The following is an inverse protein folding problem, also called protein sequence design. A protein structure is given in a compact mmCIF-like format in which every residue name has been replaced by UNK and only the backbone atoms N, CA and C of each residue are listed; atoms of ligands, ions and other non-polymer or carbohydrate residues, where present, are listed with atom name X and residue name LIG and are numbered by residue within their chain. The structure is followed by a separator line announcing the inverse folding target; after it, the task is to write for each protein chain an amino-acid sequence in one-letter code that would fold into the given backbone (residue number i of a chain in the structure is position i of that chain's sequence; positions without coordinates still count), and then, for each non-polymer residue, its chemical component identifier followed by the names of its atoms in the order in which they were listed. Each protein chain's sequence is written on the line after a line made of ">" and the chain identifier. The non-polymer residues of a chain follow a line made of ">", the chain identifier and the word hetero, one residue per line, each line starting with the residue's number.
data_IF_990311724243
#
_entry.id   IF_990311724243
#
_cell.length_a   1.000
_cell.length_b   1.000
_cell.length_c   1.000
_cell.angle_alpha   90.00
_cell.angle_beta   90.00
_cell.angle_gamma   90.00
#
_symmetry.space_group_name_H-M   'P 1'
#
loop_
_entity.id
_entity.type
_entity.pdbx_description
1 polymer ?
#
# COMPACT_ATOMS: atom_id res chain seq x y z
N UNK A 1 -0.03 5.96 -14.45
CA UNK A 1 0.05 4.82 -14.11
C UNK A 1 0.14 5.04 -12.26
N UNK A 2 -0.88 4.18 -11.74
CA UNK A 2 -0.82 4.26 -10.24
C UNK A 2 0.11 3.44 -9.57
N UNK A 3 1.30 3.60 -9.93
CA UNK A 3 2.52 2.87 -8.51
C UNK A 3 2.08 3.65 -7.30
N UNK A 4 2.61 2.38 -6.61
CA UNK A 4 2.43 3.05 -5.21
C UNK A 4 3.42 4.04 -5.02
N UNK A 5 3.19 4.96 -4.03
CA UNK A 5 4.37 5.39 -3.20
C UNK A 5 5.26 5.31 -2.56
N UNK A 6 6.10 5.49 -1.79
CA UNK A 6 6.78 4.43 -0.83
C UNK A 6 5.61 4.94 0.79
N UNK A 7 5.80 4.28 1.58
CA UNK A 7 5.20 4.45 2.63
C UNK A 7 5.45 5.81 3.11
N UNK A 8 4.53 6.27 3.63
CA UNK A 8 4.89 7.93 4.37
C UNK A 8 5.19 7.62 6.14
N UNK A 9 5.08 6.08 6.45
CA UNK A 9 5.49 6.27 7.99
C UNK A 9 7.46 5.38 7.89
N UNK A 10 7.23 4.74 7.07
CA UNK A 10 8.70 3.97 6.97
C UNK A 10 9.75 4.12 5.89
N UNK A 11 9.22 4.55 5.07
CA UNK A 11 9.81 5.10 3.40
C UNK A 11 9.92 3.54 2.55
N UNK A 12 9.52 2.84 3.27
CA UNK A 12 9.33 1.34 2.24
C UNK A 12 8.87 1.52 1.01
N UNK A 13 9.62 0.96 -0.24
CA UNK A 13 9.01 1.10 -1.45
C UNK A 13 8.33 -0.54 -1.83
N UNK A 14 7.69 0.01 -2.76
CA UNK A 14 6.81 -1.65 -3.61
C UNK A 14 7.78 -2.38 -4.05
N UNK A 15 9.21 -1.32 -4.72
CA UNK A 15 10.26 -2.38 -4.77
C UNK A 15 10.73 -2.99 -4.27
N UNK A 16 10.69 -2.96 -2.93
CA UNK A 16 12.03 -3.24 -1.68
C UNK A 16 11.12 -4.81 -1.20
N UNK A 17 12.04 -5.90 -1.38
CA UNK A 17 11.25 -6.52 -0.61
C UNK A 17 11.95 -6.82 0.49
N UNK A 18 11.49 -8.26 1.27
CA UNK A 18 11.90 -8.13 3.08
C UNK A 18 12.87 -9.32 2.85
N UNK A 19 13.26 -9.97 3.86
CA UNK A 19 14.40 -11.29 3.58
C UNK A 19 13.62 -12.42 3.15
N UNK A 20 12.39 -12.59 2.86
CA UNK A 20 12.05 -13.76 2.37
C UNK A 20 11.39 -13.77 0.66
N UNK A 21 11.83 -12.38 0.64
CA UNK A 21 11.52 -11.78 -1.14
C UNK A 21 10.40 -11.81 -0.88
N UNK A 22 9.18 -11.06 -0.23
CA UNK A 22 8.17 -10.63 -0.27
C UNK A 22 8.10 -9.28 -0.43
N UNK A 23 7.33 -8.58 -1.48
CA UNK A 23 7.07 -6.67 -1.34
C UNK A 23 6.64 -6.25 -0.30
N UNK A 24 7.32 -5.22 -0.08
CA UNK A 24 7.34 -4.21 1.40
C UNK A 24 5.78 -3.56 1.16
N UNK A 25 5.49 -3.46 0.23
CA UNK A 25 4.12 -2.82 -0.39
C UNK A 25 3.31 -3.62 -1.00
N UNK A 26 2.28 -3.86 -1.21
CA UNK A 26 0.97 -5.13 -1.29
C UNK A 26 -0.02 -4.23 -1.76
N UNK A 27 -1.07 -5.23 -2.78
CA UNK A 27 -2.21 -4.88 -2.18
C UNK A 27 -2.88 -6.27 -2.44
N UNK A 28 -3.93 -6.55 -1.30
CA UNK A 28 -4.71 -7.60 -1.64
C UNK A 28 -6.10 -7.72 -1.46
N UNK A 29 -6.94 -8.56 -1.79
CA UNK A 29 -8.46 -8.48 -1.93
C UNK A 29 -8.97 -8.73 -0.58
N UNK A 30 -9.98 -8.12 0.04
CA UNK A 30 -10.19 -8.52 1.58
C UNK A 30 -11.61 -9.29 1.63
N UNK A 31 -11.63 -9.77 2.32
CA UNK A 31 -12.81 -10.56 2.46
C UNK A 31 -14.14 -9.90 2.18
N UNK A 32 -14.80 -8.82 2.41
CA UNK A 32 -16.03 -8.05 1.82
C UNK A 32 -15.46 -7.56 0.47
N UNK A 33 -14.58 -8.38 -0.67
CA UNK A 33 -14.33 -7.46 -2.33
C UNK A 33 -13.45 -6.68 -2.23
N UNK A 34 -13.10 -6.03 -1.33
CA UNK A 34 -12.27 -4.91 -0.85
C UNK A 34 -11.25 -4.78 -1.23
N UNK A 35 -10.55 -3.56 -1.81
CA UNK A 35 -9.11 -4.05 -1.84
C UNK A 35 -7.86 -2.88 -0.89
N UNK A 36 -6.83 -3.40 -0.64
CA UNK A 36 -6.50 -3.09 0.75
C UNK A 36 -5.30 -2.74 0.51
N UNK A 37 -4.00 -1.59 0.60
CA UNK A 37 -2.82 -1.78 0.13
C UNK A 37 -2.01 -1.51 1.86
N UNK A 38 -1.01 -2.62 1.95
CA UNK A 38 -0.61 -2.90 3.19
C UNK A 38 0.86 -2.54 3.31
N UNK A 39 1.87 -2.27 3.93
CA UNK A 39 3.24 -2.23 4.26
C UNK A 39 3.96 -3.03 5.20
N UNK A 40 4.49 -4.08 4.87
CA UNK A 40 5.27 -5.23 5.71
C UNK A 40 6.08 -4.60 6.84
N UNK A 41 6.68 -3.22 6.10
CA UNK A 41 7.52 -3.26 7.32
C UNK A 41 7.44 -2.62 8.47
N UNK A 42 5.99 -1.52 8.79
CA UNK A 42 5.28 -0.85 9.63
C UNK A 42 4.11 -1.40 9.89
N UNK A 43 3.56 -2.06 9.29
CA UNK A 43 1.70 -2.47 9.31
C UNK A 43 0.87 -1.48 9.11
N UNK A 44 1.46 -0.07 7.91
CA UNK A 44 0.55 0.67 7.82
C UNK A 44 -0.42 0.29 6.69
N UNK A 45 -1.63 0.56 6.64
CA UNK A 45 -2.13 0.31 5.63
C UNK A 45 -3.71 0.99 5.38
N UNK A 46 -4.40 1.41 4.02
CA UNK A 46 -5.37 1.79 3.75
C UNK A 46 -6.52 1.07 3.97
N UNK A 47 -7.66 2.27 3.96
CA UNK A 47 -9.42 1.53 4.20
C UNK A 47 -9.18 0.82 3.05
N UNK A 48 -10.42 -0.09 3.33
CA UNK A 48 -10.97 -0.91 2.30
C UNK A 48 -11.23 -0.14 1.40
N UNK A 49 -11.18 -0.31 -0.04
CA UNK A 49 -11.97 0.17 -1.05
C UNK A 49 -12.36 -0.63 -2.48
N UNK A 50 -13.05 -0.28 -2.87
CA UNK A 50 -14.20 -1.29 -4.03
C UNK A 50 -13.15 -1.66 -5.35
N UNK A 51 -12.40 -0.86 -5.29
CA UNK A 51 -11.04 -1.34 -6.26
C UNK A 51 -9.78 -1.27 -6.20
N UNK A 52 -9.16 -1.99 -6.75
CA UNK A 52 -7.02 -2.03 -6.65
C UNK A 52 -6.92 -0.28 -7.07
N UNK A 53 -7.44 0.15 -8.44
CA UNK A 53 -7.39 1.41 -8.34
C UNK A 53 -7.35 2.71 -7.20
N UNK A 54 -9.13 2.43 -7.00
CA UNK A 54 -9.33 2.93 -5.81
C UNK A 54 -7.93 3.52 -4.73
N UNK A 55 -7.81 2.08 -4.29
CA UNK A 55 -6.91 0.99 -3.16
C UNK A 55 -5.47 2.17 -3.20
N UNK A 56 -4.88 1.86 -4.92
CA UNK A 56 -3.81 2.70 -4.97
C UNK A 56 -4.12 4.50 -4.98
N UNK A 57 -5.03 4.51 -5.37
CA UNK A 57 -5.03 6.38 -5.03
C UNK A 57 -5.10 6.90 -4.06
N UNK A 58 -5.85 6.40 -3.23
CA UNK A 58 -5.77 6.31 -1.41
C UNK A 58 -4.77 5.87 -0.62
N UNK A 59 -3.34 5.74 -1.15
CA UNK A 59 -2.47 4.96 -0.85
C UNK A 59 -1.15 6.41 -0.43
N UNK A 60 -1.32 6.70 -2.21
CA UNK A 60 -0.67 8.24 -2.85
C UNK A 60 -1.43 9.57 -2.04
N UNK A 61 -2.20 9.37 -2.08
CA UNK A 61 -3.19 10.38 -1.84
C UNK A 61 -2.04 10.98 0.02
N UNK A 62 -2.54 9.79 0.53
CA UNK A 62 -1.79 10.06 2.01
C UNK A 62 -0.36 9.96 2.00
N UNK A 63 0.77 9.23 0.99
CA UNK A 63 1.90 9.53 1.07
C UNK A 63 2.47 10.92 0.59
N UNK A 64 1.72 11.72 0.03
CA UNK A 64 1.61 12.81 -0.16
C UNK A 64 1.12 13.84 0.45
N UNK A 65 0.41 13.87 1.42
CA UNK A 65 -0.09 14.34 2.50
C UNK A 65 -0.10 14.11 3.89
N UNK A 66 1.19 12.91 4.28
CA UNK A 66 1.59 12.78 5.30
C UNK A 66 2.67 13.10 5.62
N UNK A 67 3.54 14.00 4.97
CA UNK A 67 4.95 14.42 5.46
C UNK A 67 5.15 15.51 5.59
#
# INVERSE_FOLDING_TARGET
>A
MDELKPCPFCGAKETDTNKAGWPQLYIYKSTYDCFVVNCRACGASTFPKDTERAARIAWNRRADDGT
#
